data_IF_669721345094
#
_entry.id   IF_669721345094
#
_cell.length_a   1.000
_cell.length_b   1.000
_cell.length_c   1.000
_cell.angle_alpha   90.00
_cell.angle_beta   90.00
_cell.angle_gamma   90.00
#
_symmetry.space_group_name_H-M   'P 1'
#
loop_
_entity.id
_entity.type
_entity.pdbx_description
1 polymer ?
#
# COMPACT_ATOMS: atom_id res chain seq x y z
N UNK A 1 15.67 26.62 49.46
CA UNK A 1 15.56 26.51 47.40
C UNK A 1 14.48 27.30 47.18
N UNK A 2 14.14 28.06 47.42
CA UNK A 2 12.95 29.45 46.90
C UNK A 2 12.51 29.36 45.72
N UNK A 3 10.98 28.11 45.57
CA UNK A 3 10.27 28.31 44.18
C UNK A 3 9.81 30.01 43.39
N UNK A 4 9.29 29.87 42.40
CA UNK A 4 8.85 30.92 41.86
C UNK A 4 7.72 31.42 42.29
N UNK A 5 7.81 31.50 43.58
CA UNK A 5 6.86 32.29 44.53
C UNK A 5 7.67 33.35 45.46
N UNK A 6 7.50 34.50 45.55
CA UNK A 6 8.18 35.65 46.34
C UNK A 6 7.96 35.25 47.90
N UNK A 7 8.99 35.35 47.97
CA UNK A 7 9.51 34.98 49.78
C UNK A 7 8.43 35.37 50.64
N UNK A 8 7.99 36.49 50.82
CA UNK A 8 6.69 37.10 51.56
C UNK A 8 5.87 35.84 51.87
N UNK A 9 5.35 35.37 50.45
CA UNK A 9 4.28 33.96 50.26
C UNK A 9 4.58 32.88 51.18
N UNK A 10 6.09 32.15 50.84
CA UNK A 10 6.41 31.74 51.52
C UNK A 10 6.43 31.43 53.04
N UNK A 11 7.15 32.53 53.38
CA UNK A 11 6.91 33.16 54.88
C UNK A 11 5.57 33.03 55.35
N UNK A 12 4.58 33.27 55.01
CA UNK A 12 3.26 33.79 55.46
C UNK A 12 2.59 32.10 55.50
N UNK A 13 2.82 31.32 54.66
CA UNK A 13 2.76 29.96 54.69
C UNK A 13 3.31 29.22 55.66
N UNK A 14 4.86 29.38 55.89
CA UNK A 14 5.31 28.80 57.19
C UNK A 14 4.90 28.88 58.31
N UNK A 15 4.21 30.36 58.58
CA UNK A 15 3.62 30.59 59.69
C UNK A 15 2.55 30.49 60.33
N UNK A 16 1.76 29.52 59.22
CA UNK A 16 0.29 29.85 59.26
C UNK A 16 -0.31 28.23 60.15
N UNK A 17 -1.28 28.23 60.73
CA UNK A 17 -1.17 26.79 61.84
C UNK A 17 -1.43 25.88 60.78
N UNK A 18 -1.38 25.08 61.26
CA UNK A 18 -1.36 23.52 60.56
C UNK A 18 -2.48 23.14 59.45
N UNK A 19 -3.25 23.44 60.27
CA UNK A 19 -4.70 23.16 59.20
C UNK A 19 -4.57 24.61 57.37
N UNK A 20 -4.49 25.39 57.89
CA UNK A 20 -4.39 26.49 56.52
C UNK A 20 -2.79 26.30 55.70
N UNK A 21 -2.14 25.31 56.48
CA UNK A 21 -0.77 25.57 55.84
C UNK A 21 -1.01 24.18 54.76
N UNK A 22 -1.76 23.34 55.43
CA UNK A 22 -2.01 22.09 54.25
C UNK A 22 -3.17 22.43 53.00
N UNK A 23 -4.34 23.20 53.51
CA UNK A 23 -5.08 23.88 52.33
C UNK A 23 -4.25 24.63 50.91
N UNK A 24 -3.51 25.31 52.23
CA UNK A 24 -2.87 26.76 51.00
C UNK A 24 -2.07 25.58 49.82
N UNK A 25 -1.08 24.24 50.51
CA UNK A 25 -0.18 23.40 49.64
C UNK A 25 -1.11 23.11 48.72
N UNK A 26 -2.35 22.17 48.89
CA UNK A 26 -3.11 21.96 47.92
C UNK A 26 -3.49 22.71 46.93
N UNK A 27 -4.10 24.10 47.61
CA UNK A 27 -4.44 25.03 46.81
C UNK A 27 -3.13 25.15 45.60
N UNK A 28 -2.24 25.14 46.29
CA UNK A 28 -0.70 25.61 45.00
C UNK A 28 -0.53 24.60 44.01
N UNK A 29 -0.94 23.31 44.71
CA UNK A 29 -0.35 22.04 44.57
C UNK A 29 -0.96 21.67 42.89
N UNK A 30 -2.70 22.28 42.99
CA UNK A 30 -3.49 22.62 41.71
C UNK A 30 -2.57 22.92 40.40
N UNK A 31 -2.25 23.64 40.71
CA UNK A 31 -1.53 24.97 39.74
C UNK A 31 -0.06 24.83 39.53
N UNK A 32 0.32 24.15 40.74
CA UNK A 32 1.93 23.11 40.29
C UNK A 32 1.59 22.15 39.26
N UNK A 33 0.51 21.32 39.92
CA UNK A 33 0.27 19.93 38.92
C UNK A 33 -0.24 20.61 37.41
N UNK A 34 -0.77 21.43 36.91
CA UNK A 34 -0.91 21.84 36.00
C UNK A 34 -0.21 22.38 34.77
N UNK A 35 0.88 23.37 35.44
CA UNK A 35 1.92 24.18 34.53
C UNK A 35 3.01 22.56 34.93
N UNK A 36 3.07 21.61 35.39
CA UNK A 36 4.14 20.62 35.31
C UNK A 36 3.76 19.69 34.65
N UNK A 37 2.48 19.63 34.27
CA UNK A 37 1.60 18.71 32.87
C UNK A 37 1.50 19.72 31.76
N UNK A 38 2.03 20.86 31.79
CA UNK A 38 1.61 21.40 30.18
C UNK A 38 3.06 21.74 29.97
N UNK A 39 4.50 21.57 31.00
CA UNK A 39 5.35 21.32 30.25
C UNK A 39 6.52 20.31 29.71
N UNK A 40 5.91 19.40 30.58
CA UNK A 40 5.84 18.06 29.93
C UNK A 40 5.27 17.90 28.38
N UNK A 41 3.98 17.79 28.75
CA UNK A 41 3.65 18.01 27.18
C UNK A 41 4.24 18.85 26.13
N UNK A 42 4.77 19.94 26.38
CA UNK A 42 4.94 20.96 25.61
C UNK A 42 6.41 20.62 25.15
N UNK A 43 7.12 19.35 25.91
CA UNK A 43 8.69 19.37 26.09
C UNK A 43 8.32 17.65 24.98
N UNK A 44 7.36 16.71 24.97
CA UNK A 44 6.94 15.76 24.80
C UNK A 44 6.78 15.65 23.22
N UNK A 45 5.61 16.88 22.86
CA UNK A 45 5.05 17.35 21.71
C UNK A 45 5.55 16.91 20.80
N UNK A 46 6.83 17.38 20.25
CA UNK A 46 7.68 17.23 18.75
C UNK A 46 8.80 15.85 19.04
N UNK A 47 8.10 14.53 20.27
CA UNK A 47 9.34 13.69 20.39
C UNK A 47 7.79 12.69 20.06
N UNK A 48 8.10 12.26 18.73
CA UNK A 48 7.23 11.28 17.94
C UNK A 48 6.82 9.84 18.44
N UNK A 49 8.32 9.22 18.64
CA UNK A 49 8.37 7.93 18.97
C UNK A 49 7.92 7.82 20.60
N UNK A 50 8.23 9.05 21.24
CA UNK A 50 7.92 9.09 22.94
C UNK A 50 6.50 9.49 23.23
N UNK A 51 5.94 10.10 22.20
CA UNK A 51 4.20 9.87 22.08
C UNK A 51 3.54 8.98 21.68
N UNK A 52 3.97 8.20 20.69
CA UNK A 52 3.76 7.06 19.85
C UNK A 52 3.84 5.88 21.51
N UNK A 53 4.84 5.84 22.06
CA UNK A 53 4.92 4.92 23.10
C UNK A 53 3.77 5.45 24.59
N UNK A 54 3.59 6.63 24.92
CA UNK A 54 2.74 6.59 26.18
C UNK A 54 1.37 6.48 25.50
N UNK A 55 0.97 7.60 24.39
CA UNK A 55 -0.19 6.99 24.34
C UNK A 55 -0.73 6.52 23.12
N UNK A 56 0.25 5.46 22.65
CA UNK A 56 -0.29 4.33 21.85
C UNK A 56 -1.12 4.96 20.48
N UNK A 57 -1.27 6.33 20.29
CA UNK A 57 -1.55 6.87 19.41
C UNK A 57 -0.31 7.98 18.35
N UNK A 58 -0.72 7.36 17.09
CA UNK A 58 -0.48 8.12 15.87
C UNK A 58 -0.84 9.11 15.39
N UNK A 59 -1.20 10.12 15.61
CA UNK A 59 -2.17 11.25 15.14
C UNK A 59 -1.39 11.84 14.03
N UNK A 60 -0.25 11.74 13.78
CA UNK A 60 0.59 12.19 12.74
C UNK A 60 0.40 11.47 11.18
N UNK A 61 0.06 10.14 11.83
CA UNK A 61 -0.33 8.64 11.12
C UNK A 61 -0.94 9.65 9.95
N UNK A 62 -2.31 9.42 10.47
CA UNK A 62 -3.71 10.05 10.30
C UNK A 62 -3.69 11.25 9.18
N UNK A 63 -2.32 12.33 10.07
CA UNK A 63 -2.43 13.71 9.08
C UNK A 63 -1.63 13.04 7.98
N UNK A 64 -0.47 12.14 7.85
CA UNK A 64 0.33 11.86 6.36
C UNK A 64 -0.79 11.29 5.60
N UNK A 65 -1.85 10.36 6.55
CA UNK A 65 -2.66 9.83 5.71
C UNK A 65 -3.56 10.66 4.52
N UNK A 66 -4.00 11.64 5.40
CA UNK A 66 -4.97 12.83 4.97
C UNK A 66 -4.35 13.52 3.87
N UNK A 67 -3.18 14.00 3.94
CA UNK A 67 -2.28 14.53 3.07
C UNK A 67 -2.06 13.64 1.45
N UNK A 68 -2.13 12.13 1.73
CA UNK A 68 -2.07 11.29 0.56
C UNK A 68 -3.74 11.31 0.19
N UNK A 69 -4.68 11.47 0.77
CA UNK A 69 -5.84 11.40 0.43
C UNK A 69 -6.27 9.75 0.36
N UNK A 70 -5.65 9.18 1.32
CA UNK A 70 -5.87 7.55 1.89
C UNK A 70 -6.87 7.66 2.99
N UNK A 71 -7.53 6.85 3.07
CA UNK A 71 -8.92 7.05 3.58
C UNK A 71 -8.46 5.19 4.73
N UNK A 72 -7.78 5.95 5.63
CA UNK A 72 -7.61 4.46 6.93
C UNK A 72 -8.54 3.24 7.03
N UNK A 73 -8.12 1.97 6.30
CA UNK A 73 -9.20 0.99 6.60
C UNK A 73 -9.83 0.89 7.95
N UNK A 74 -11.15 1.07 8.64
CA UNK A 74 -11.42 0.25 9.42
C UNK A 74 -11.25 -1.42 10.08
N UNK A 75 -10.52 -1.98 8.90
CA UNK A 75 -10.10 -3.32 8.94
C UNK A 75 -8.46 -3.65 8.92
N UNK A 76 -8.69 -3.64 9.84
CA UNK A 76 -7.05 -4.02 10.87
C UNK A 76 -5.75 -4.33 9.68
N UNK A 77 -5.31 -3.65 8.86
CA UNK A 77 -4.23 -4.37 7.84
C UNK A 77 -3.09 -2.88 8.33
N UNK A 78 -2.82 -2.77 9.80
CA UNK A 78 -1.49 -1.99 10.22
C UNK A 78 -0.50 -1.81 9.62
N UNK A 79 0.26 -2.93 8.92
CA UNK A 79 1.06 -2.85 8.02
C UNK A 79 1.26 -2.35 6.73
N UNK A 80 -0.30 -2.17 6.18
CA UNK A 80 -0.37 -1.42 4.95
C UNK A 80 -0.61 0.06 5.33
N UNK A 81 -0.83 0.20 6.30
CA UNK A 81 -1.18 1.79 6.75
C UNK A 81 0.34 2.60 6.89
N UNK A 82 0.61 1.89 7.83
CA UNK A 82 2.39 2.30 7.32
C UNK A 82 2.84 2.60 6.61
N UNK A 83 2.87 1.49 5.67
CA UNK A 83 4.23 1.64 4.17
C UNK A 83 2.91 2.87 3.44
N UNK A 84 2.45 3.20 3.42
CA UNK A 84 1.24 4.30 2.87
C UNK A 84 1.85 5.64 3.61
N UNK A 85 1.72 5.49 4.83
CA UNK A 85 2.86 6.87 5.60
C UNK A 85 3.63 6.80 4.81
N UNK A 86 5.11 5.69 5.17
CA UNK A 86 6.42 5.64 4.67
C UNK A 86 6.62 6.34 3.13
N UNK A 87 6.03 5.86 2.41
CA UNK A 87 5.63 6.52 1.19
C UNK A 87 4.33 7.85 0.80
N UNK A 88 4.26 8.30 1.73
CA UNK A 88 3.11 9.79 1.02
C UNK A 88 3.94 10.70 0.46
N UNK A 89 4.84 10.96 0.22
CA UNK A 89 5.64 11.59 -0.43
C UNK A 89 5.69 11.77 -2.26
N UNK A 90 5.61 10.21 -2.16
CA UNK A 90 5.56 9.66 -3.58
C UNK A 90 3.73 9.48 -3.95
N UNK A 91 2.99 9.29 -3.12
CA UNK A 91 1.38 9.35 -3.06
C UNK A 91 0.98 10.73 -3.38
N UNK A 92 1.68 11.79 -2.45
CA UNK A 92 1.01 12.90 -2.45
C UNK A 92 1.36 13.72 -4.09
N UNK A 93 -0.01 13.50 -4.97
CA UNK A 93 0.00 14.05 -6.40
C UNK A 93 -0.70 13.06 -7.27
N UNK A 94 -0.74 13.83 -8.41
CA UNK A 94 -1.51 13.03 -9.55
C UNK A 94 -0.48 12.18 -9.99
N UNK A 95 0.78 12.25 -9.77
CA UNK A 95 1.82 12.11 -10.56
C UNK A 95 2.38 10.03 -10.17
N UNK A 96 1.24 9.35 -10.75
CA UNK A 96 1.42 7.76 -10.85
C UNK A 96 2.22 7.38 -11.55
N UNK A 97 3.58 8.26 -11.47
CA UNK A 97 4.78 7.52 -12.63
C UNK A 97 5.12 5.92 -12.46
N UNK A 98 5.62 5.32 -13.26
CA UNK A 98 5.84 3.98 -13.23
C UNK A 98 6.99 4.12 -12.09
N UNK A 99 8.03 4.65 -12.17
CA UNK A 99 9.34 4.79 -11.07
C UNK A 99 9.12 4.80 -10.09
N UNK A 100 7.91 5.58 -9.75
CA UNK A 100 7.44 5.46 -7.99
C UNK A 100 6.95 4.59 -7.59
N UNK A 101 5.77 3.44 -8.71
CA UNK A 101 5.29 2.69 -8.08
C UNK A 101 6.21 1.67 -8.33
N UNK A 102 7.25 1.45 -9.06
CA UNK A 102 8.72 0.68 -8.71
C UNK A 102 9.25 0.63 -7.81
N UNK A 103 9.67 1.70 -7.63
CA UNK A 103 10.47 2.22 -6.32
C UNK A 103 9.69 1.96 -4.71
N UNK A 104 8.46 1.99 -4.83
CA UNK A 104 7.67 1.51 -3.43
C UNK A 104 7.47 0.17 -3.63
N UNK A 105 7.25 -0.44 -4.61
CA UNK A 105 6.96 -1.69 -4.41
C UNK A 105 8.34 -2.82 -4.39
N UNK A 106 9.85 -2.19 -4.63
CA UNK A 106 10.78 -3.27 -4.46
C UNK A 106 11.14 -2.40 -2.97
N UNK A 107 10.64 -1.71 -2.39
CA UNK A 107 10.86 -1.44 -1.15
C UNK A 107 10.24 -2.32 -0.32
N UNK A 108 9.12 -2.34 -0.21
CA UNK A 108 7.93 -2.84 0.34
C UNK A 108 8.19 -4.59 0.17
N UNK A 109 8.53 -5.05 -1.01
CA UNK A 109 8.70 -6.83 -1.15
C UNK A 109 10.06 -7.20 -1.27
N UNK A 110 10.93 -6.30 -1.40
CA UNK A 110 12.27 -6.27 -1.09
C UNK A 110 13.15 -7.08 -1.98
N UNK A 111 12.21 -7.29 -3.59
CA UNK A 111 12.69 -8.01 -4.98
C UNK A 111 12.77 -6.83 -6.04
N UNK A 112 13.24 -7.62 -6.87
CA UNK A 112 13.50 -6.77 -8.36
C UNK A 112 12.20 -6.53 -9.06
N UNK A 113 11.61 -5.54 -9.31
CA UNK A 113 10.47 -5.36 -9.65
C UNK A 113 10.45 -4.87 -11.14
N UNK A 114 10.17 -4.75 -12.05
CA UNK A 114 10.20 -4.21 -13.33
C UNK A 114 8.47 -4.37 -13.85
N UNK A 115 8.06 -3.12 -13.81
CA UNK A 115 6.52 -2.93 -14.90
C UNK A 115 6.91 -2.43 -16.21
N UNK A 116 6.64 -3.05 -17.26
CA UNK A 116 6.17 -2.92 -18.48
C UNK A 116 4.92 -2.28 -18.91
N UNK A 117 4.86 -1.23 -19.11
CA UNK A 117 4.05 -0.32 -20.14
C UNK A 117 3.44 -0.61 -21.34
N UNK A 118 2.20 0.19 -21.60
CA UNK A 118 1.64 0.03 -23.21
C UNK A 118 1.79 -1.46 -23.68
N UNK A 119 1.11 -2.33 -22.41
CA UNK A 119 0.96 -3.65 -22.94
C UNK A 119 -0.07 -4.05 -23.93
N UNK A 120 -0.31 -4.12 -24.70
CA UNK A 120 -1.31 -4.96 -26.28
C UNK A 120 -2.66 -5.83 -25.38
N UNK A 121 -3.76 -4.61 -25.43
CA UNK A 121 -5.10 -5.91 -24.91
C UNK A 121 -5.84 -6.08 -25.60
N UNK A 122 -6.50 -6.96 -26.30
CA UNK A 122 -7.59 -6.55 -27.52
C UNK A 122 -9.28 -7.08 -26.37
N UNK A 123 -9.68 -5.80 -27.46
CA UNK A 123 -11.08 -5.67 -26.54
C UNK A 123 -11.99 -6.08 -27.52
N UNK A 124 -13.35 -7.13 -27.38
CA UNK A 124 -14.21 -7.29 -28.54
C UNK A 124 -15.23 -6.30 -27.92
N UNK A 125 -16.19 -5.78 -29.12
CA UNK A 125 -16.89 -5.05 -29.36
C UNK A 125 -18.20 -5.51 -29.07
N UNK A 126 -19.26 -4.60 -28.27
CA UNK A 126 -20.43 -5.44 -28.08
C UNK A 126 -21.28 -5.18 -29.42
N UNK A 127 -22.29 -5.60 -29.49
CA UNK A 127 -22.77 -5.62 -30.88
C UNK A 127 -23.42 -4.39 -31.36
N UNK A 128 -24.18 -3.59 -30.15
CA UNK A 128 -24.62 -2.28 -30.28
C UNK A 128 -23.31 -1.22 -31.27
N UNK A 129 -21.78 -1.45 -30.83
CA UNK A 129 -21.12 -0.68 -31.26
C UNK A 129 -20.60 -1.42 -32.65
N UNK A 130 -21.28 -2.85 -33.43
CA UNK A 130 -20.54 -2.92 -34.41
C UNK A 130 -21.08 -2.35 -35.69
N UNK A 131 -20.28 -2.10 -36.73
CA UNK A 131 -20.90 -1.50 -37.93
C UNK A 131 -22.06 -2.73 -38.62
N UNK A 132 -23.28 -2.52 -38.88
CA UNK A 132 -24.15 -3.40 -39.50
C UNK A 132 -24.50 -2.28 -41.00
N UNK A 133 -24.44 -3.47 -41.60
CA UNK A 133 -25.11 -2.59 -43.40
C UNK A 133 -26.37 -3.18 -43.06
N UNK A 134 -27.75 -2.29 -43.63
CA UNK A 134 -28.86 -1.96 -42.86
C UNK A 134 -29.74 -1.67 -41.38
N UNK A 135 -28.76 -1.62 -40.61
CA UNK A 135 -28.89 -1.22 -39.17
C UNK A 135 -30.12 0.00 -39.12
N UNK A 136 -30.90 0.18 -38.09
CA UNK A 136 -31.28 1.07 -37.50
C UNK A 136 -30.46 2.77 -37.44
N UNK A 137 -29.39 2.37 -37.10
CA UNK A 137 -28.09 3.68 -37.21
C UNK A 137 -27.64 4.09 -38.87
N UNK A 138 -27.42 4.99 -39.51
CA UNK A 138 -26.82 5.56 -40.81
C UNK A 138 -25.06 5.39 -40.47
N UNK A 139 -24.57 4.61 -40.89
CA UNK A 139 -23.15 4.24 -40.79
C UNK A 139 -22.37 5.12 -41.74
N UNK A 140 -21.95 6.27 -41.19
CA UNK A 140 -20.84 7.70 -41.58
C UNK A 140 -19.35 6.81 -41.87
N UNK A 141 -19.34 7.13 -42.76
CA UNK A 141 -17.64 6.82 -43.14
C UNK A 141 -16.77 8.25 -42.06
N UNK A 142 -15.63 7.19 -41.36
CA UNK A 142 -14.91 8.16 -40.61
C UNK A 142 -15.25 9.15 -39.14
N UNK A 143 -16.76 8.74 -39.27
CA UNK A 143 -17.74 9.52 -37.88
C UNK A 143 -17.44 8.20 -36.90
N UNK A 144 -18.67 7.54 -37.09
CA UNK A 144 -19.04 6.16 -36.74
C UNK A 144 -18.95 4.89 -37.32
N UNK A 145 -18.24 4.73 -38.41
CA UNK A 145 -18.39 3.62 -38.67
C UNK A 145 -16.33 2.46 -38.24
N UNK A 146 -16.61 1.53 -37.94
CA UNK A 146 -15.87 0.64 -37.58
C UNK A 146 -15.51 -0.53 -37.89
N UNK A 147 -14.55 -1.10 -38.64
CA UNK A 147 -14.18 -2.26 -39.49
C UNK A 147 -13.84 -3.25 -38.64
N UNK A 148 -14.68 -4.51 -37.74
CA UNK A 148 -14.02 -5.41 -37.18
C UNK A 148 -14.49 -5.43 -35.95
N UNK A 149 -14.24 -6.77 -35.49
CA UNK A 149 -15.16 -7.15 -34.15
C UNK A 149 -13.85 -6.90 -32.64
N UNK A 150 -12.88 -6.43 -33.07
CA UNK A 150 -12.21 -6.17 -32.07
C UNK A 150 -11.23 -5.05 -32.12
N UNK A 151 -11.05 -4.29 -30.98
CA UNK A 151 -10.09 -3.01 -30.80
C UNK A 151 -9.57 -3.26 -30.17
N UNK A 152 -7.63 -3.13 -30.28
CA UNK A 152 -6.55 -2.98 -29.54
C UNK A 152 -6.18 -2.04 -29.18
N UNK A 153 -6.14 -1.91 -27.95
CA UNK A 153 -5.59 -0.90 -26.87
C UNK A 153 -4.62 -1.28 -26.48
N UNK A 154 -3.16 -0.30 -26.11
CA UNK A 154 -2.27 -0.23 -25.33
C UNK A 154 -1.70 0.48 -23.99
N UNK A 155 -2.94 1.38 -23.79
CA UNK A 155 -3.49 2.46 -22.95
C UNK A 155 -3.96 2.14 -21.40
N UNK A 156 -4.39 1.08 -21.78
CA UNK A 156 -5.36 0.18 -20.54
C UNK A 156 -4.54 -0.69 -19.94
N UNK A 157 -3.34 -1.51 -19.80
CA UNK A 157 -3.24 -2.44 -19.55
C UNK A 157 -1.40 -1.89 -19.08
N UNK A 158 -0.98 -2.63 -17.93
CA UNK A 158 0.31 -2.81 -17.52
C UNK A 158 0.90 -4.20 -17.03
N UNK A 159 1.98 -4.77 -16.77
CA UNK A 159 2.55 -5.78 -16.55
C UNK A 159 3.63 -5.59 -15.39
N UNK A 160 3.20 -5.95 -14.28
CA UNK A 160 4.65 -6.13 -12.97
C UNK A 160 5.15 -7.28 -13.10
N UNK A 161 6.65 -7.18 -12.86
CA UNK A 161 7.29 -8.56 -13.35
C UNK A 161 8.24 -8.40 -12.33
N UNK A 162 8.15 -9.45 -11.14
CA UNK A 162 8.71 -9.81 -10.25
C UNK A 162 9.65 -11.03 -9.77
N UNK A 163 10.81 -10.38 -9.85
CA UNK A 163 11.97 -11.84 -10.01
C UNK A 163 13.24 -11.16 -10.26
N UNK A 164 14.42 -12.06 -10.46
CA UNK A 164 14.15 -13.60 -10.25
C UNK A 164 13.72 -13.69 -8.13
N UNK A 165 12.48 -14.81 -8.55
CA UNK A 165 12.42 -15.55 -7.07
C UNK A 165 12.61 -16.58 -6.82
N UNK A 166 13.06 -17.08 -5.20
CA UNK A 166 13.19 -18.18 -4.89
C UNK A 166 11.71 -18.89 -4.88
N UNK A 167 11.96 -20.50 -5.05
CA UNK A 167 10.37 -21.14 -4.65
C UNK A 167 9.79 -20.78 -3.47
N UNK A 168 10.21 -20.76 -2.34
CA UNK A 168 9.45 -20.41 -0.84
C UNK A 168 8.96 -19.22 -1.37
N UNK A 169 9.21 -18.53 -2.06
CA UNK A 169 8.55 -16.45 -2.29
C UNK A 169 8.06 -16.49 -3.34
N UNK A 170 8.01 -17.86 -4.40
CA UNK A 170 7.50 -17.39 -5.95
C UNK A 170 5.96 -18.45 -5.49
N UNK A 171 5.68 -19.22 -4.54
CA UNK A 171 4.49 -19.70 -4.00
C UNK A 171 3.64 -18.79 -3.45
N UNK A 172 4.53 -17.85 -2.49
CA UNK A 172 3.69 -17.11 -1.61
C UNK A 172 2.41 -15.79 -2.94
N UNK A 173 3.38 -15.46 -3.79
CA UNK A 173 2.71 -14.49 -5.06
C UNK A 173 1.83 -15.31 -5.87
N UNK A 174 1.57 -16.08 -5.79
CA UNK A 174 0.61 -17.50 -6.59
C UNK A 174 -0.90 -16.57 -6.36
N UNK A 175 -1.71 -16.88 -7.29
CA UNK A 175 -2.90 -16.43 -7.47
C UNK A 175 -3.80 -16.90 -5.49
N UNK A 176 -4.55 -15.54 -5.00
CA UNK A 176 -5.16 -15.90 -3.44
C UNK A 176 -3.99 -16.04 -2.25
N UNK A 177 -2.75 -16.37 -2.76
CA UNK A 177 -1.56 -16.33 -1.71
C UNK A 177 -1.63 -14.97 -1.22
N UNK A 178 -0.94 -14.91 -0.11
CA UNK A 178 -0.93 -13.93 0.97
C UNK A 178 -0.14 -12.72 -0.01
N UNK A 179 1.15 -13.30 -0.28
CA UNK A 179 1.77 -11.86 -0.82
C UNK A 179 0.94 -10.91 -2.15
N UNK A 180 0.54 -11.90 -2.84
CA UNK A 180 -0.37 -11.69 -3.75
C UNK A 180 -1.77 -10.57 -3.61
N UNK A 181 -2.51 -10.98 -2.59
CA UNK A 181 -3.32 -10.26 -2.07
C UNK A 181 -3.05 -9.02 -1.31
N UNK A 182 -1.65 -8.98 -0.77
CA UNK A 182 -1.01 -7.58 -0.30
C UNK A 182 -0.57 -6.81 -1.74
N UNK A 183 0.01 -7.49 -2.39
CA UNK A 183 0.26 -6.75 -3.71
C UNK A 183 -1.05 -5.68 -4.79
N UNK A 184 -1.93 -6.88 -4.59
CA UNK A 184 -3.22 -6.29 -5.19
C UNK A 184 -4.04 -4.50 -4.87
N UNK A 185 -4.10 -4.86 -3.12
CA UNK A 185 -4.42 -4.00 -2.43
C UNK A 185 -3.41 -2.79 -2.58
N UNK A 186 -2.23 -2.97 -2.61
CA UNK A 186 -1.38 -1.70 -2.64
C UNK A 186 -1.56 -0.89 -3.64
N UNK A 187 -1.53 -2.18 -5.24
CA UNK A 187 -1.52 -1.86 -6.69
C UNK A 187 -3.06 -0.92 -6.88
N UNK A 188 -4.04 -1.55 -6.07
CA UNK A 188 -5.29 -0.62 -6.52
C UNK A 188 -5.55 0.61 -5.68
N UNK A 189 -4.67 0.73 -4.80
CA UNK A 189 -5.16 1.99 -3.74
C UNK A 189 -4.02 3.11 -4.90
N UNK A 190 -3.27 2.25 -5.51
CA UNK A 190 -2.08 3.44 -6.34
C UNK A 190 -2.49 3.84 -7.41
N UNK A 191 -2.89 2.69 -8.11
CA UNK A 191 -3.19 2.28 -9.79
C UNK A 191 -4.96 3.80 -10.22
N UNK A 192 -5.17 3.61 -10.99
CA UNK A 192 -6.36 4.02 -11.42
C UNK A 192 -7.52 2.93 -11.71
N UNK A 193 -8.63 2.61 -11.19
CA UNK A 193 -9.31 1.71 -11.28
C UNK A 193 -9.91 0.71 -13.15
N UNK A 194 -9.65 1.75 -13.62
CA UNK A 194 -9.61 1.39 -15.05
C UNK A 194 -8.36 0.80 -15.89
N UNK A 195 -7.35 0.86 -15.16
CA UNK A 195 -6.54 0.28 -15.46
C UNK A 195 -6.42 -1.44 -14.83
N UNK A 196 -5.98 -2.39 -15.94
CA UNK A 196 -6.00 -3.67 -16.23
C UNK A 196 -4.47 -3.87 -15.76
N UNK A 197 -4.30 -5.14 -14.58
CA UNK A 197 -2.92 -5.03 -14.38
C UNK A 197 -2.37 -6.47 -14.13
N UNK A 198 -1.56 -6.86 -15.11
CA UNK A 198 -1.05 -8.63 -15.10
C UNK A 198 0.29 -8.55 -13.88
N UNK A 199 -0.17 -9.71 -13.27
CA UNK A 199 1.52 -9.66 -12.68
C UNK A 199 2.35 -11.55 -13.15
N UNK A 200 3.54 -10.91 -13.38
CA UNK A 200 4.26 -11.93 -13.86
C UNK A 200 5.42 -12.16 -12.92
N UNK A 201 5.67 -13.60 -12.67
CA UNK A 201 6.40 -14.06 -11.81
C UNK A 201 7.66 -14.74 -12.53
N UNK A 202 8.52 -14.00 -12.26
CA UNK A 202 10.53 -14.90 -12.65
C UNK A 202 10.77 -15.86 -11.98
N UNK A 203 10.92 -17.10 -11.79
CA UNK A 203 11.50 -18.27 -11.19
C UNK A 203 12.99 -18.32 -11.38
N UNK A 204 13.74 -18.37 -10.28
CA UNK A 204 15.37 -18.22 -10.67
C UNK A 204 15.47 -19.90 -10.85
N UNK A 205 16.13 -19.79 -11.97
CA UNK A 205 16.23 -21.28 -13.06
C UNK A 205 17.38 -22.42 -11.91
N UNK A 206 17.79 -22.21 -10.85
CA UNK A 206 18.17 -23.19 -9.80
C UNK A 206 17.06 -23.64 -9.80
N UNK A 207 16.08 -22.94 -9.11
CA UNK A 207 14.58 -23.57 -8.29
C UNK A 207 13.48 -24.09 -9.19
N UNK A 208 14.06 -24.32 -10.44
CA UNK A 208 12.72 -24.52 -11.56
C UNK A 208 12.91 -26.12 -11.41
N UNK A 209 11.81 -26.82 -10.91
CA UNK A 209 11.43 -28.66 -10.86
C UNK A 209 10.35 -28.92 -11.73
N UNK A 210 10.46 -30.05 -12.01
CA UNK A 210 9.65 -30.61 -13.37
C UNK A 210 8.66 -31.15 -12.04
N UNK A 211 7.04 -30.92 -13.11
CA UNK A 211 6.15 -31.42 -12.00
C UNK A 211 6.14 -32.78 -11.54
N UNK A 212 5.86 -32.62 -9.90
CA UNK A 212 5.55 -33.92 -9.58
C UNK A 212 3.96 -34.06 -8.93
N UNK A 213 3.35 -35.17 -9.22
CA UNK A 213 1.81 -35.62 -8.81
C UNK A 213 2.55 -36.35 -7.46
N UNK A 214 2.34 -35.19 -6.29
CA UNK A 214 2.30 -35.95 -5.04
C UNK A 214 0.86 -34.84 -4.40
N UNK A 215 0.11 -35.67 -3.29
CA UNK A 215 -0.46 -35.16 -2.60
C UNK A 215 -0.25 -33.76 -1.86
N UNK A 216 0.12 -32.84 -1.97
CA UNK A 216 0.15 -31.29 -1.41
C UNK A 216 0.18 -30.44 -2.44
N UNK A 217 -0.64 -28.79 -2.03
CA UNK A 217 -1.03 -27.86 -2.69
C UNK A 217 0.36 -27.29 -3.17
N UNK A 218 1.56 -27.43 -3.83
CA UNK A 218 2.32 -26.56 -4.02
C UNK A 218 2.67 -25.90 -5.47
N UNK A 219 1.89 -26.54 -6.15
CA UNK A 219 1.93 -26.09 -7.55
C UNK A 219 0.44 -26.45 -8.33
N UNK A 220 -0.31 -25.90 -8.60
CA UNK A 220 -1.28 -25.91 -9.98
C UNK A 220 -1.25 -25.55 -11.00
N UNK A 221 -1.60 -26.44 -12.43
CA UNK A 221 -1.50 -26.26 -13.15
C UNK A 221 -0.94 -24.87 -14.02
N UNK A 222 0.19 -24.36 -14.16
CA UNK A 222 0.43 -23.03 -15.20
C UNK A 222 0.61 -22.13 -13.95
N UNK A 223 0.79 -22.75 -12.95
CA UNK A 223 1.24 -21.80 -11.54
C UNK A 223 2.74 -22.72 -10.75
N UNK A 224 3.40 -22.38 -11.52
CA UNK A 224 5.32 -23.22 -10.80
C UNK A 224 5.07 -24.88 -11.31
N UNK A 225 4.06 -25.42 -12.10
CA UNK A 225 3.97 -26.68 -12.43
C UNK A 225 4.65 -26.71 -14.11
N UNK A 226 6.15 -27.42 -14.05
CA UNK A 226 6.48 -26.97 -15.61
C UNK A 226 6.85 -28.34 -15.74
N UNK A 227 6.12 -28.42 -17.17
CA UNK A 227 6.74 -29.52 -18.10
C UNK A 227 8.07 -29.63 -18.20
N UNK A 228 9.07 -30.44 -17.89
CA UNK A 228 10.46 -30.12 -18.16
C UNK A 228 11.61 -31.03 -18.81
N UNK A 229 11.89 -31.66 -19.88
CA UNK A 229 12.92 -32.22 -20.44
C UNK A 229 14.63 -32.50 -20.18
N UNK A 230 14.75 -31.06 -20.06
CA UNK A 230 15.97 -30.67 -19.65
C UNK A 230 16.16 -29.52 -18.40
N UNK A 231 16.93 -29.66 -17.65
CA UNK A 231 17.43 -28.42 -16.69
C UNK A 231 17.46 -26.74 -17.63
N UNK A 232 16.47 -25.96 -17.29
CA UNK A 232 16.51 -24.53 -18.40
C UNK A 232 17.86 -24.26 -17.67
N UNK A 233 18.55 -23.13 -18.78
CA UNK A 233 18.98 -22.15 -18.28
C UNK A 233 19.27 -20.92 -18.22
N UNK A 234 17.92 -21.10 -18.35
CA UNK A 234 17.16 -19.21 -17.90
C UNK A 234 16.57 -19.10 -17.17
N UNK A 235 15.78 -18.19 -16.17
CA UNK A 235 14.86 -18.07 -15.29
C UNK A 235 13.17 -18.00 -16.39
N UNK A 236 12.35 -18.85 -15.33
CA UNK A 236 11.02 -19.38 -16.03
C UNK A 236 10.46 -17.67 -15.79
N UNK A 237 9.69 -17.09 -16.90
CA UNK A 237 8.71 -16.22 -16.75
C UNK A 237 7.33 -16.57 -17.62
N UNK A 238 7.07 -17.61 -17.31
CA UNK A 238 6.11 -18.66 -18.34
C UNK A 238 4.53 -17.84 -17.06
N UNK A 239 4.91 -17.87 -15.76
CA UNK A 239 3.50 -17.76 -15.08
C UNK A 239 3.46 -15.86 -15.28
N UNK A 240 2.16 -16.04 -15.66
CA UNK A 240 1.50 -14.77 -16.13
C UNK A 240 -0.36 -15.12 -15.57
N UNK A 241 -0.44 -14.16 -14.81
CA UNK A 241 -2.12 -13.81 -14.34
C UNK A 241 -2.91 -12.25 -13.71
N UNK A 242 -3.75 -12.21 -14.30
CA UNK A 242 -3.97 -10.93 -14.07
C UNK A 242 -4.46 -10.59 -12.43
N UNK A 243 -3.87 -9.66 -12.46
CA UNK A 243 -3.89 -9.50 -10.80
C UNK A 243 -5.35 -8.29 -10.56
N UNK A 244 -5.81 -7.31 -11.49
CA UNK A 244 -6.79 -6.35 -11.45
C UNK A 244 -7.18 -6.11 -12.59
N UNK A 245 -8.50 -6.27 -13.48
CA UNK A 245 -8.88 -6.58 -14.38
C UNK A 245 -10.18 -7.37 -14.58
N UNK A 246 -10.65 -7.65 -15.78
CA UNK A 246 -11.93 -8.75 -15.64
C UNK A 246 -11.42 -9.99 -16.73
N UNK A 247 -11.15 -11.07 -15.57
CA UNK A 247 -10.92 -12.28 -16.67
C UNK A 247 -12.06 -12.73 -17.73
N UNK A 248 -11.42 -12.54 -18.95
CA UNK A 248 -12.47 -12.59 -19.90
C UNK A 248 -11.70 -14.11 -20.32
#
# INVERSE_FOLDING_TARGET
IQGALPYTYTNKIKQAPRQQRAETKEFLSLFNHKLTSQYVESSITYHLPVRYEIENKNDYLDILHALNGYVRSQHQQQDLDEYFAEFSGLMQGQNNTVHALKTMLSCIFKHEITIKEFVQESFKLAGDQLTTLGGSQPSLLGINTFCGETIQQIDGKIEIQIGPLKRQQYLKFLPHQELSLKLKKIVETWCSPTLSIDLRLILDESEIQSVRLTQGQESGLGQGAFLMSRKPNTHNDETCYSLIGEQI
#
